data_IF_513150850544
#
_entry.id   IF_513150850544
#
_cell.length_a   1.000
_cell.length_b   1.000
_cell.length_c   1.000
_cell.angle_alpha   90.00
_cell.angle_beta   90.00
_cell.angle_gamma   90.00
#
_symmetry.space_group_name_H-M   'P 1'
#
loop_
_entity.id
_entity.type
_entity.pdbx_description
1 polymer ?
#
# COMPACT_ATOMS: atom_id res chain seq x y z
N UNK A 1 -13.51 13.94 -108.38
CA UNK A 1 -14.03 14.14 -107.25
C UNK A 1 -12.95 13.25 -106.33
N UNK A 2 -12.51 13.92 -105.75
CA UNK A 2 -11.41 13.31 -104.65
C UNK A 2 -11.68 14.09 -103.48
N UNK A 3 -11.90 13.71 -102.04
CA UNK A 3 -11.97 14.11 -101.11
C UNK A 3 -10.79 13.55 -100.55
N UNK A 4 -9.44 14.14 -99.76
CA UNK A 4 -9.16 13.98 -99.07
C UNK A 4 -9.25 14.14 -97.36
N UNK A 5 -9.65 13.28 -96.73
CA UNK A 5 -9.20 12.77 -95.61
C UNK A 5 -8.99 13.00 -94.54
N UNK A 6 -9.93 13.10 -93.06
CA UNK A 6 -9.90 13.56 -91.88
C UNK A 6 -8.83 12.60 -91.41
N UNK A 7 -7.76 13.67 -90.44
CA UNK A 7 -7.11 12.50 -89.93
C UNK A 7 -7.91 11.88 -87.79
N UNK A 8 -7.05 10.83 -88.34
CA UNK A 8 -7.73 10.01 -87.08
C UNK A 8 -7.38 10.57 -85.64
N UNK A 9 -8.63 10.22 -84.49
CA UNK A 9 -8.51 10.84 -83.30
C UNK A 9 -7.63 10.28 -82.67
N UNK A 10 -6.77 10.45 -81.60
CA UNK A 10 -5.71 10.46 -80.81
C UNK A 10 -6.31 9.08 -79.86
N UNK A 11 -5.59 8.43 -79.97
CA UNK A 11 -6.07 7.14 -79.01
C UNK A 11 -5.77 7.95 -77.41
N UNK A 12 -6.69 7.55 -76.28
CA UNK A 12 -6.45 8.29 -75.18
C UNK A 12 -5.08 7.39 -74.75
N UNK A 13 -4.02 8.08 -74.33
CA UNK A 13 -2.96 7.32 -73.44
C UNK A 13 -3.35 7.25 -72.25
N UNK A 14 -2.97 6.31 -71.06
CA UNK A 14 -3.35 5.51 -70.18
C UNK A 14 -2.72 6.67 -69.16
N UNK A 15 -3.47 6.92 -67.69
CA UNK A 15 -3.09 7.73 -67.28
C UNK A 15 -1.63 7.39 -66.38
N UNK A 16 -0.57 7.87 -66.39
CA UNK A 16 0.34 7.30 -66.00
C UNK A 16 0.36 7.72 -64.65
N UNK A 17 0.45 7.79 -63.66
CA UNK A 17 0.09 8.52 -62.46
C UNK A 17 1.97 8.48 -61.66
N UNK A 18 1.95 10.11 -61.64
CA UNK A 18 3.21 10.59 -61.54
C UNK A 18 3.81 9.83 -60.29
N UNK A 19 5.24 9.47 -60.86
CA UNK A 19 5.89 8.98 -59.55
C UNK A 19 6.51 9.38 -58.46
N UNK A 20 6.10 10.81 -58.44
CA UNK A 20 6.46 11.51 -57.04
C UNK A 20 5.38 11.54 -56.41
N UNK A 21 3.85 11.21 -57.22
CA UNK A 21 2.19 11.17 -56.28
C UNK A 21 2.40 9.19 -55.38
N UNK A 22 2.87 8.99 -56.19
CA UNK A 22 3.40 7.24 -55.86
C UNK A 22 4.07 7.24 -54.60
N UNK A 23 5.38 8.08 -54.84
CA UNK A 23 6.25 7.78 -53.74
C UNK A 23 5.96 8.63 -52.14
N UNK A 24 4.96 9.69 -52.50
CA UNK A 24 4.71 10.71 -50.81
C UNK A 24 3.62 9.53 -50.80
N UNK A 25 2.49 8.91 -51.66
CA UNK A 25 1.66 7.95 -51.13
C UNK A 25 2.41 6.85 -49.92
N UNK A 26 3.87 6.26 -51.09
CA UNK A 26 4.29 4.95 -50.07
C UNK A 26 4.64 5.30 -48.69
N UNK A 27 5.21 7.29 -48.76
CA UNK A 27 5.95 7.52 -47.53
C UNK A 27 5.04 7.84 -46.77
N UNK A 28 3.93 8.58 -46.99
CA UNK A 28 2.64 8.79 -46.13
C UNK A 28 2.22 7.36 -45.51
N UNK A 29 1.99 6.65 -46.20
CA UNK A 29 1.52 5.04 -45.91
C UNK A 29 2.72 4.16 -44.82
N UNK A 30 3.65 4.60 -45.01
CA UNK A 30 4.97 3.91 -44.02
C UNK A 30 5.10 4.90 -42.91
N UNK A 31 4.74 5.91 -43.21
CA UNK A 31 4.79 6.75 -41.79
C UNK A 31 3.38 6.22 -40.73
N UNK A 32 2.37 6.44 -41.11
CA UNK A 32 0.85 6.10 -40.83
C UNK A 32 1.08 4.50 -39.93
N UNK A 33 2.12 3.64 -40.84
CA UNK A 33 1.85 2.42 -39.92
C UNK A 33 2.84 2.71 -38.98
N UNK A 34 3.97 3.38 -39.31
CA UNK A 34 4.92 3.46 -37.79
C UNK A 34 4.23 4.00 -36.70
N UNK A 35 3.26 5.04 -36.79
CA UNK A 35 2.95 6.17 -36.10
C UNK A 35 1.74 4.87 -35.21
N UNK A 36 0.79 4.30 -35.82
CA UNK A 36 -0.37 3.57 -34.87
C UNK A 36 0.43 1.95 -34.91
N UNK A 37 1.29 1.95 -35.15
CA UNK A 37 2.80 0.67 -34.61
C UNK A 37 3.01 0.99 -33.19
N UNK A 38 3.41 2.17 -32.67
CA UNK A 38 3.97 2.76 -32.04
C UNK A 38 2.70 3.42 -31.02
N UNK A 39 1.94 4.13 -31.38
CA UNK A 39 0.56 3.88 -30.30
C UNK A 39 -0.13 2.63 -30.14
N UNK A 40 0.05 1.28 -30.64
CA UNK A 40 -0.30 0.14 -30.41
C UNK A 40 0.33 -0.50 -29.18
N UNK A 41 1.61 0.05 -29.59
CA UNK A 41 2.68 -0.57 -28.38
C UNK A 41 2.76 -0.08 -27.19
N UNK A 42 2.67 1.71 -26.77
CA UNK A 42 1.85 2.17 -25.78
C UNK A 42 1.05 1.77 -25.43
N UNK A 43 0.28 1.52 -26.07
CA UNK A 43 -1.74 1.29 -25.82
C UNK A 43 -1.40 0.05 -24.62
N UNK A 44 -0.55 -1.16 -25.22
CA UNK A 44 0.04 -2.04 -24.55
C UNK A 44 0.61 -2.18 -23.29
N UNK A 45 1.63 -0.91 -23.25
CA UNK A 45 2.72 -0.99 -22.70
C UNK A 45 1.50 0.00 -21.31
N UNK A 46 0.73 0.79 -21.31
CA UNK A 46 -0.19 1.62 -20.54
C UNK A 46 -1.20 0.23 -20.09
N UNK A 47 -1.32 -0.38 -20.76
CA UNK A 47 -2.48 -1.78 -20.44
C UNK A 47 -1.77 -2.81 -18.53
N UNK A 48 -0.20 -2.81 -19.45
CA UNK A 48 1.13 -4.00 -18.25
C UNK A 48 1.16 -3.34 -17.52
N UNK A 49 1.37 -1.80 -17.20
CA UNK A 49 2.71 -0.85 -16.55
C UNK A 49 2.33 0.49 -16.32
N UNK A 50 0.96 0.39 -15.73
CA UNK A 50 0.37 1.86 -16.05
C UNK A 50 1.22 3.23 -15.31
N UNK A 51 2.46 2.32 -14.20
CA UNK A 51 3.24 3.01 -13.02
C UNK A 51 4.91 3.46 -13.89
N UNK A 52 4.66 2.96 -15.71
CA UNK A 52 5.96 3.16 -16.03
C UNK A 52 6.14 4.66 -17.02
N UNK A 53 7.10 5.34 -16.42
CA UNK A 53 6.84 6.82 -17.37
C UNK A 53 7.08 6.68 -18.80
N UNK A 54 6.06 7.17 -19.80
CA UNK A 54 6.42 7.38 -21.01
C UNK A 54 7.46 7.88 -21.46
N UNK A 55 8.40 9.02 -20.46
CA UNK A 55 9.55 9.92 -21.01
C UNK A 55 10.64 10.03 -20.31
N UNK A 56 10.94 8.78 -19.96
CA UNK A 56 12.06 8.19 -19.24
C UNK A 56 12.81 8.61 -17.98
N UNK A 57 11.77 8.89 -16.73
CA UNK A 57 11.84 8.91 -15.48
C UNK A 57 11.99 7.74 -14.61
N UNK A 58 12.87 7.86 -13.36
CA UNK A 58 13.07 6.37 -12.61
C UNK A 58 11.56 6.20 -12.29
N UNK A 59 11.29 4.63 -12.44
CA UNK A 59 10.03 4.25 -11.93
C UNK A 59 9.31 4.21 -10.41
N UNK A 60 8.58 4.75 -9.90
CA UNK A 60 8.45 4.36 -8.39
C UNK A 60 8.52 3.53 -7.80
N UNK A 61 9.01 3.29 -6.35
CA UNK A 61 9.42 2.19 -6.05
C UNK A 61 8.61 2.01 -4.70
N UNK A 62 7.79 0.78 -5.33
CA UNK A 62 6.33 0.15 -3.80
C UNK A 62 7.15 0.50 -2.40
N UNK A 63 6.52 0.21 -1.61
CA UNK A 63 6.63 0.41 -0.48
C UNK A 63 6.57 -1.06 -0.01
N UNK A 64 7.31 -1.76 0.61
CA UNK A 64 7.00 -3.11 1.57
C UNK A 64 5.89 -2.77 2.72
N UNK A 65 5.64 -1.64 3.27
CA UNK A 65 5.10 -1.55 4.30
C UNK A 65 4.74 -0.12 3.90
N UNK A 66 3.61 0.05 3.74
CA UNK A 66 2.58 1.95 2.94
C UNK A 66 2.53 2.32 4.33
N UNK A 67 2.64 3.83 4.29
CA UNK A 67 3.11 4.67 4.86
C UNK A 67 1.31 5.83 5.06
N UNK A 68 0.80 5.42 6.03
CA UNK A 68 -0.79 6.59 5.98
C UNK A 68 -0.22 7.57 6.78
N UNK A 69 -0.94 8.60 6.08
CA UNK A 69 -0.07 10.19 6.77
C UNK A 69 -1.90 10.31 7.29
N UNK A 70 -2.63 10.27 8.27
CA UNK A 70 -3.66 10.94 9.15
C UNK A 70 -3.83 12.14 9.72
N UNK A 71 -4.57 13.04 9.84
CA UNK A 71 -5.27 13.61 11.18
C UNK A 71 -5.11 12.98 12.17
N UNK A 72 -4.51 13.60 13.09
CA UNK A 72 -4.78 13.36 14.35
C UNK A 72 -6.33 13.91 15.20
N UNK A 73 -7.60 13.06 15.54
CA UNK A 73 -8.54 13.44 16.59
C UNK A 73 -8.03 13.66 17.74
N UNK A 74 -7.49 12.60 18.50
CA UNK A 74 -7.30 12.76 20.00
C UNK A 74 -6.43 11.80 20.49
N UNK A 75 -5.38 12.43 21.24
CA UNK A 75 -4.26 11.17 21.90
C UNK A 75 -4.54 11.27 23.16
N UNK A 76 -4.40 9.81 23.74
CA UNK A 76 -4.04 9.21 24.88
C UNK A 76 -3.34 8.43 25.71
N UNK A 77 -3.14 8.31 26.71
CA UNK A 77 -2.06 7.53 26.92
C UNK A 77 -2.64 5.89 27.35
N UNK A 78 -1.43 5.19 26.92
CA UNK A 78 -1.54 3.61 26.80
C UNK A 78 -2.28 3.24 28.33
N UNK A 79 -3.02 2.00 28.53
CA UNK A 79 -3.54 1.32 26.97
C UNK A 79 -4.58 1.46 26.70
N UNK A 80 -4.95 1.27 25.34
CA UNK A 80 -6.15 1.82 24.21
C UNK A 80 -7.42 0.97 24.72
N UNK A 81 -8.36 0.87 25.70
CA UNK A 81 -9.46 0.24 26.02
C UNK A 81 -10.55 0.15 24.87
N UNK A 82 -11.17 0.02 23.85
CA UNK A 82 -12.34 0.16 23.29
C UNK A 82 -12.59 0.90 22.31
N UNK A 83 -11.64 1.73 21.71
CA UNK A 83 -10.99 2.51 20.85
C UNK A 83 -10.82 1.88 19.69
N UNK A 84 -10.91 2.32 18.12
CA UNK A 84 -10.18 1.80 17.08
C UNK A 84 -8.62 2.60 17.30
N UNK A 85 -7.65 2.47 18.00
CA UNK A 85 -6.76 3.51 18.30
C UNK A 85 -5.34 2.98 17.45
N UNK A 86 -4.55 3.51 16.88
CA UNK A 86 -2.82 2.96 16.50
C UNK A 86 -2.05 3.69 17.75
N UNK A 87 -1.16 2.60 18.07
CA UNK A 87 -0.36 2.64 19.23
C UNK A 87 1.16 2.93 18.36
N UNK A 88 1.70 4.21 19.29
CA UNK A 88 3.22 4.38 18.73
C UNK A 88 3.81 3.18 18.96
N UNK A 89 4.98 3.49 18.55
CA UNK A 89 6.69 2.61 18.51
C UNK A 89 6.65 2.06 19.85
N UNK A 90 6.47 3.04 21.04
CA UNK A 90 7.52 2.82 22.37
C UNK A 90 6.33 2.96 23.18
N UNK A 91 4.50 2.23 22.84
CA UNK A 91 3.56 1.78 23.43
C UNK A 91 3.01 2.65 24.74
N UNK A 92 3.22 3.57 24.12
CA UNK A 92 2.70 4.64 25.35
C UNK A 92 1.77 5.46 25.21
N UNK A 93 1.27 5.78 23.79
CA UNK A 93 0.22 6.91 23.66
C UNK A 93 -0.56 6.40 22.20
N UNK A 94 -1.78 6.34 22.46
CA UNK A 94 -3.07 6.25 21.31
C UNK A 94 -3.46 7.18 20.50
N UNK A 95 -3.68 6.86 19.04
CA UNK A 95 -3.76 8.30 18.32
C UNK A 95 -5.04 7.43 18.01
N UNK A 96 -5.94 8.18 18.25
CA UNK A 96 -7.22 8.14 17.35
C UNK A 96 -7.43 9.26 15.99
N UNK A 97 -7.31 8.44 14.81
CA UNK A 97 -6.91 8.77 13.17
C UNK A 97 -7.90 9.11 12.55
N UNK A 98 -8.07 10.82 11.63
CA UNK A 98 -9.01 10.69 10.97
C UNK A 98 -8.68 9.64 9.10
N UNK A 99 -9.46 9.68 8.56
CA UNK A 99 -9.20 9.46 7.48
C UNK A 99 -8.26 10.22 6.80
N UNK A 100 -7.34 9.55 5.71
CA UNK A 100 -5.96 10.10 5.44
C UNK A 100 -5.45 9.47 4.17
N UNK A 101 -4.06 9.83 3.65
CA UNK A 101 -3.63 9.26 2.55
C UNK A 101 -3.01 8.38 2.64
N UNK A 102 -2.93 7.17 2.53
CA UNK A 102 -2.08 5.95 2.63
C UNK A 102 -1.12 5.87 0.63
N UNK A 103 0.54 5.99 1.08
CA UNK A 103 0.96 6.02 0.22
C UNK A 103 2.25 4.76 0.11
N UNK A 104 1.75 4.38 -0.78
CA UNK A 104 2.21 2.97 -1.38
C UNK A 104 3.44 2.46 -2.26
N UNK A 105 3.87 3.97 -2.84
CA UNK A 105 4.81 3.66 -3.63
C UNK A 105 5.14 5.47 -3.20
N UNK A 106 6.92 5.74 -3.79
CA UNK A 106 7.71 6.41 -3.67
C UNK A 106 8.92 7.20 -4.40
N UNK A 107 8.84 7.89 -4.83
CA UNK A 107 9.86 8.02 -6.17
C UNK A 107 11.48 7.86 -5.28
N UNK A 108 11.89 8.24 -4.33
CA UNK A 108 13.35 7.76 -3.82
C UNK A 108 12.52 7.77 -1.70
N UNK A 109 13.93 6.81 -1.24
CA UNK A 109 13.73 7.37 0.47
C UNK A 109 14.92 7.04 1.15
N UNK A 110 15.78 7.77 1.72
CA UNK A 110 17.11 7.98 2.04
C UNK A 110 17.24 8.60 3.31
N UNK A 111 18.12 8.08 4.07
CA UNK A 111 19.07 8.96 5.70
C UNK A 111 19.57 9.96 4.86
N UNK A 112 19.26 11.06 5.89
CA UNK A 112 20.03 12.11 5.39
C UNK A 112 20.46 12.45 6.62
N UNK A 113 22.03 12.55 7.21
CA UNK A 113 22.44 13.08 8.06
C UNK A 113 22.11 15.00 8.25
N UNK A 114 21.82 15.51 9.39
CA UNK A 114 21.69 16.90 9.45
C UNK A 114 22.41 17.20 9.95
N UNK A 115 23.32 18.84 10.30
CA UNK A 115 24.07 19.56 10.42
C UNK A 115 24.21 19.21 12.52
N UNK A 116 23.37 18.87 12.91
CA UNK A 116 23.38 18.95 14.31
C UNK A 116 23.69 17.30 14.34
N UNK A 117 24.05 16.42 13.51
CA UNK A 117 24.39 15.06 14.21
C UNK A 117 22.92 14.10 13.96
N UNK A 118 21.94 14.84 13.67
CA UNK A 118 20.65 13.77 13.59
C UNK A 118 20.52 13.28 12.63
N UNK A 119 19.92 12.56 12.22
CA UNK A 119 19.30 11.94 10.90
C UNK A 119 17.96 12.35 10.66
N UNK A 120 17.55 12.57 9.70
CA UNK A 120 15.92 12.16 9.01
C UNK A 120 16.00 11.29 7.87
N UNK A 121 14.96 11.17 7.57
CA UNK A 121 14.37 10.08 6.53
C UNK A 121 13.57 10.95 5.91
N UNK A 122 14.27 11.03 4.50
CA UNK A 122 13.80 12.20 3.64
C UNK A 122 12.73 11.19 2.45
N UNK A 123 11.48 11.14 2.04
CA UNK A 123 10.55 10.27 1.37
C UNK A 123 9.64 11.75 0.24
N UNK A 124 10.62 10.99 -0.87
CA UNK A 124 9.83 11.49 -2.18
C UNK A 124 8.81 11.22 -2.56
N UNK A 125 7.12 11.83 -2.21
CA UNK A 125 6.10 11.12 -2.42
C UNK A 125 6.51 10.67 -4.04
N UNK A 126 5.45 9.27 -4.44
CA UNK A 126 5.33 9.46 -6.34
C UNK A 126 4.08 10.40 -6.65
N UNK A 127 4.21 10.58 -7.86
CA UNK A 127 3.32 11.99 -8.51
C UNK A 127 2.16 11.27 -8.20
N UNK A 128 1.39 10.15 -8.02
CA UNK A 128 0.12 9.53 -7.76
C UNK A 128 -0.14 9.66 -6.47
N UNK A 129 0.61 10.02 -5.77
CA UNK A 129 0.17 10.34 -4.29
C UNK A 129 0.14 11.76 -3.96
N UNK A 130 0.79 12.60 -4.52
CA UNK A 130 1.50 13.93 -4.24
C UNK A 130 0.32 15.07 -3.79
N UNK A 131 -0.21 14.83 -5.02
CA UNK A 131 -1.82 15.78 -4.59
C UNK A 131 -2.78 15.78 -3.50
N UNK A 132 -3.07 14.80 -3.36
CA UNK A 132 -3.75 14.02 -2.00
C UNK A 132 -2.83 14.08 -1.25
N UNK A 133 -1.84 14.20 -0.99
CA UNK A 133 -0.76 14.95 0.38
C UNK A 133 -0.73 16.06 0.64
N UNK A 134 -0.33 16.67 -0.40
CA UNK A 134 -0.52 18.05 -0.10
C UNK A 134 -1.28 19.03 0.33
N UNK A 135 -2.89 18.58 -0.17
CA UNK A 135 -4.27 18.56 -0.25
C UNK A 135 -4.31 18.02 1.55
N UNK A 136 -4.22 17.51 1.95
CA UNK A 136 -4.11 16.99 3.10
C UNK A 136 -3.17 17.43 4.31
N UNK A 137 -1.99 17.84 4.09
CA UNK A 137 -1.16 18.93 4.88
C UNK A 137 -1.70 20.51 4.79
N UNK A 138 -1.80 20.78 3.69
CA UNK A 138 -2.71 22.36 3.61
C UNK A 138 -4.10 22.32 4.61
N UNK A 139 -4.47 21.76 4.41
CA UNK A 139 -6.04 21.91 5.34
C UNK A 139 -5.68 21.93 6.57
N UNK A 140 -4.11 21.30 7.44
CA UNK A 140 -4.10 21.26 8.90
C UNK A 140 -3.30 22.02 9.09
N UNK A 141 -2.58 22.87 8.22
CA UNK A 141 -2.12 24.48 8.93
C UNK A 141 -3.02 25.58 9.44
N UNK A 142 -4.07 25.62 9.34
CA UNK A 142 -4.46 26.96 9.93
C UNK A 142 -4.89 26.45 11.15
N UNK A 143 -5.04 25.32 11.71
CA UNK A 143 -5.80 25.01 12.87
C UNK A 143 -4.17 24.23 13.56
N UNK A 144 -3.29 24.31 13.01
CA UNK A 144 -1.37 24.05 13.75
C UNK A 144 -2.15 22.46 14.00
N UNK A 145 -3.11 21.46 13.39
CA UNK A 145 -3.19 19.77 13.83
C UNK A 145 -2.08 19.00 13.64
N UNK A 146 -1.83 18.26 14.38
CA UNK A 146 -0.82 17.49 14.51
C UNK A 146 -1.76 16.37 13.09
N UNK A 147 -0.63 15.67 12.54
CA UNK A 147 -0.42 14.49 11.49
C UNK A 147 0.32 13.23 12.01
N UNK A 148 -0.50 12.58 11.63
CA UNK A 148 0.07 11.14 12.30
C UNK A 148 0.86 10.31 11.36
N UNK A 149 1.87 9.95 11.19
CA UNK A 149 2.72 8.76 10.09
C UNK A 149 2.85 7.70 10.69
N UNK A 150 1.92 6.99 10.23
CA UNK A 150 1.53 5.75 10.40
C UNK A 150 2.27 4.51 9.38
N UNK A 151 2.93 3.50 10.10
CA UNK A 151 2.96 2.32 9.08
C UNK A 151 2.07 1.69 9.51
N UNK A 152 1.68 1.11 7.88
CA UNK A 152 0.64 0.38 7.50
C UNK A 152 0.74 -0.77 6.67
N UNK A 153 1.24 -2.31 7.85
CA UNK A 153 1.18 -3.07 6.69
C UNK A 153 -0.01 -3.53 5.71
N UNK A 154 -0.21 -4.04 4.83
CA UNK A 154 -1.50 -4.73 4.22
C UNK A 154 -2.10 -6.17 5.41
N UNK A 155 -1.37 -6.64 5.82
CA UNK A 155 -1.23 -7.87 6.39
C UNK A 155 -1.76 -7.70 7.66
N UNK A 156 -2.77 -8.10 7.80
CA UNK A 156 -4.29 -8.04 8.89
C UNK A 156 -3.54 -8.54 10.51
N UNK A 157 -2.31 -9.56 10.41
CA UNK A 157 -2.31 -9.96 11.75
C UNK A 157 -0.80 -8.87 11.88
N UNK A 158 -0.68 -7.97 11.38
CA UNK A 158 1.01 -6.85 11.63
C UNK A 158 -0.09 -6.06 12.36
N UNK A 159 0.33 -5.17 13.56
CA UNK A 159 -0.63 -3.94 14.22
C UNK A 159 0.16 -2.96 12.76
N UNK A 160 -0.49 -1.89 12.89
CA UNK A 160 -0.24 -0.47 11.92
C UNK A 160 -0.15 0.10 13.81
N UNK A 161 1.21 1.14 13.16
CA UNK A 161 2.17 1.53 14.23
C UNK A 161 2.36 3.16 13.86
N UNK A 162 2.04 3.92 15.27
CA UNK A 162 2.60 5.33 14.61
C UNK A 162 4.21 5.65 15.07
N UNK A 163 4.94 6.21 14.13
CA UNK A 163 6.10 6.66 13.81
C UNK A 163 6.40 7.82 14.62
N UNK A 164 5.46 8.95 14.06
CA UNK A 164 5.78 10.40 14.19
C UNK A 164 4.33 11.13 14.52
N UNK A 165 3.89 12.22 15.54
CA UNK A 165 2.33 12.72 15.11
C UNK A 165 3.07 14.20 15.47
N UNK A 166 3.65 14.50 14.32
CA UNK A 166 4.22 16.09 14.29
C UNK A 166 3.31 16.86 13.63
N UNK A 167 3.45 18.12 14.76
CA UNK A 167 2.29 19.27 14.53
C UNK A 167 2.55 19.95 13.41
N UNK A 168 1.63 20.06 12.42
CA UNK A 168 1.87 20.95 11.09
C UNK A 168 1.32 22.47 11.33
N UNK A 169 2.73 23.59 10.78
CA UNK A 169 2.69 24.55 10.55
C UNK A 169 2.91 25.14 9.17
N UNK A 170 3.61 24.55 8.73
CA UNK A 170 3.53 24.75 7.30
C UNK A 170 3.10 24.13 6.03
N UNK A 171 2.21 24.57 4.58
CA UNK A 171 2.16 24.18 3.67
C UNK A 171 3.42 23.13 2.64
N UNK A 172 2.53 21.94 2.77
CA UNK A 172 3.76 21.12 1.80
C UNK A 172 3.94 21.27 0.24
N UNK A 173 5.34 22.77 0.65
CA UNK A 173 6.10 23.20 -0.30
C UNK A 173 7.13 22.07 -0.79
N UNK A 174 6.85 20.82 -1.84
CA UNK A 174 7.66 19.99 -2.45
C UNK A 174 7.14 18.54 -2.63
N UNK A 175 8.07 18.07 -3.00
CA UNK A 175 7.49 16.52 -3.64
C UNK A 175 8.26 15.45 -2.49
N UNK A 176 8.69 15.97 -0.98
CA UNK A 176 9.13 14.94 -0.17
C UNK A 176 8.69 15.73 1.25
N UNK A 177 8.53 14.31 2.02
CA UNK A 177 8.24 14.64 3.32
C UNK A 177 9.76 14.22 4.05
N UNK A 178 10.11 15.07 5.27
CA UNK A 178 11.22 14.15 6.50
C UNK A 178 10.60 13.94 7.81
N UNK A 179 11.35 13.02 8.24
CA UNK A 179 10.95 12.34 9.62
C UNK A 179 12.25 12.63 10.32
N UNK A 180 12.18 13.17 10.88
CA UNK A 180 13.77 14.10 11.95
C UNK A 180 13.98 13.44 13.42
N UNK A 181 15.10 13.45 13.61
CA UNK A 181 15.68 13.95 15.37
C UNK A 181 15.76 12.08 15.42
N UNK A 182 16.59 11.43 14.25
CA UNK A 182 16.68 9.98 14.17
C UNK A 182 17.78 9.78 14.99
N UNK A 183 18.45 8.88 15.34
CA UNK A 183 19.87 7.81 15.08
C UNK A 183 20.16 7.58 13.53
N UNK A 184 21.36 7.33 13.79
CA UNK A 184 21.53 7.08 12.00
C UNK A 184 21.15 5.62 12.17
N UNK A 185 21.66 4.61 13.12
CA UNK A 185 20.67 2.94 13.17
C UNK A 185 19.13 2.90 13.06
N UNK A 186 18.31 3.82 14.12
CA UNK A 186 17.30 4.38 13.27
C UNK A 186 16.40 4.90 12.37
N UNK A 187 17.31 6.02 11.60
CA UNK A 187 17.09 6.15 10.08
C UNK A 187 17.41 5.53 8.86
N UNK A 188 18.21 4.55 9.07
CA UNK A 188 18.23 2.91 8.67
C UNK A 188 17.73 1.70 8.67
N UNK A 189 17.22 1.39 9.62
CA UNK A 189 16.22 0.63 10.00
C UNK A 189 14.84 0.83 9.43
N UNK A 190 14.35 2.21 9.62
CA UNK A 190 13.33 2.79 9.11
C UNK A 190 13.26 2.32 7.49
N UNK A 191 14.39 3.55 6.80
CA UNK A 191 14.30 2.78 5.39
C UNK A 191 14.66 1.37 5.08
N UNK A 192 15.30 0.43 5.95
CA UNK A 192 14.94 -0.97 5.41
C UNK A 192 13.51 -1.38 5.46
N UNK A 193 12.98 -1.07 6.68
CA UNK A 193 11.59 -1.52 6.56
C UNK A 193 10.88 -0.80 5.70
N UNK A 194 10.37 -0.39 5.12
CA UNK A 194 9.87 0.85 4.28
C UNK A 194 9.94 0.06 2.86
N UNK A 195 11.49 -0.62 2.57
CA UNK A 195 11.67 -1.21 1.05
C UNK A 195 11.96 -2.22 1.40
N UNK A 196 11.23 -3.02 3.09
CA UNK A 196 11.30 -4.41 2.60
C UNK A 196 12.56 -5.60 2.96
N UNK A 197 13.71 -4.49 3.20
CA UNK A 197 15.16 -5.15 3.29
C UNK A 197 14.76 -5.88 4.66
N UNK A 198 15.41 -7.01 5.08
CA UNK A 198 15.84 -7.19 6.32
C UNK A 198 16.69 -6.38 6.59
N UNK A 199 16.93 -5.80 8.13
CA UNK A 199 17.91 -5.13 8.86
C UNK A 199 19.51 -6.01 8.59
N UNK A 200 19.97 -5.90 7.48
CA UNK A 200 21.15 -6.73 7.74
C UNK A 200 22.12 -5.88 8.82
N UNK A 201 22.31 -7.14 10.01
CA UNK A 201 23.00 -6.86 11.03
C UNK A 201 24.32 -6.78 10.31
N UNK A 202 24.94 -5.22 10.37
CA UNK A 202 26.38 -5.33 9.61
C UNK A 202 27.05 -6.01 10.49
N UNK A 203 28.08 -7.39 9.77
CA UNK A 203 29.16 -7.62 10.86
C UNK A 203 30.21 -6.60 10.89
N UNK A 204 30.43 -6.15 12.22
CA UNK A 204 31.73 -5.15 12.50
C UNK A 204 32.24 -6.00 12.19
N UNK A 205 33.10 -5.08 11.05
CA UNK A 205 34.69 -5.51 10.52
C UNK A 205 35.48 -5.42 11.54
N UNK A 206 36.04 -6.53 11.52
CA UNK A 206 37.25 -6.34 12.42
C UNK A 206 38.79 -7.21 11.30
N UNK A 207 39.39 -6.57 10.65
CA UNK A 207 40.04 -7.43 10.11
C UNK A 207 41.05 -8.15 10.56
N UNK A 208 41.44 -9.00 10.70
CA UNK A 208 42.52 -9.79 11.00
C UNK A 208 42.88 -11.33 10.05
N UNK A 209 44.04 -11.07 9.60
CA UNK A 209 44.38 -12.59 8.66
C UNK A 209 45.20 -13.58 8.93
N UNK A 210 44.80 -15.05 9.02
CA UNK A 210 45.72 -15.83 9.40
C UNK A 210 44.62 -17.56 9.68
N UNK A 211 44.99 -18.26 8.63
CA UNK A 211 45.36 -19.37 8.25
C UNK A 211 44.67 -20.94 9.31
N UNK A 212 44.57 -21.78 8.39
CA UNK A 212 43.93 -22.90 9.10
C UNK A 212 44.72 -24.03 9.41
N UNK A 213 44.08 -24.84 10.45
CA UNK A 213 44.56 -26.36 10.86
C UNK A 213 43.54 -27.38 11.57
N UNK A 214 43.65 -28.22 10.71
CA UNK A 214 42.57 -29.41 10.72
C UNK A 214 43.30 -30.45 12.32
N UNK A 215 41.84 -30.66 12.45
CA UNK A 215 41.98 -31.71 13.36
C UNK A 215 41.36 -32.94 14.29
N UNK A 216 40.71 -33.39 13.41
CA UNK A 216 40.09 -35.12 13.93
C UNK A 216 40.56 -35.67 14.31
N UNK A 217 39.31 -36.77 15.12
CA UNK A 217 38.27 -36.74 15.77
C UNK A 217 38.31 -37.42 17.84
N UNK A 218 37.54 -37.57 18.66
CA UNK A 218 37.24 -38.98 18.76
C UNK A 218 36.23 -39.27 19.92
N UNK A 219 35.77 -40.62 19.70
CA UNK A 219 34.34 -41.03 19.86
C UNK A 219 33.75 -41.32 21.48
N UNK A 220 32.98 -41.01 21.75
CA UNK A 220 32.60 -41.90 23.15
C UNK A 220 31.15 -41.86 23.34
N UNK A 221 30.32 -42.49 23.14
CA UNK A 221 28.90 -42.89 24.38
C UNK A 221 29.17 -44.75 25.28
N UNK A 222 29.20 -44.95 26.20
CA UNK A 222 28.20 -45.43 26.53
C UNK A 222 26.79 -44.99 27.50
N UNK A 223 25.35 -46.18 27.50
CA UNK A 223 24.51 -45.53 28.29
C UNK A 223 24.69 -46.42 29.99
N UNK A 224 23.61 -46.10 30.40
CA UNK A 224 23.00 -46.87 31.36
C UNK A 224 22.28 -45.80 32.42
N UNK A 225 20.94 -45.92 33.20
CA UNK A 225 20.45 -45.98 34.13
C UNK A 225 19.34 -45.57 34.90
N UNK A 226 18.37 -46.21 34.60
CA UNK A 226 16.42 -45.80 35.73
C UNK A 226 16.49 -46.48 36.67
N UNK A 227 16.28 -46.42 37.76
CA UNK A 227 15.26 -46.57 38.18
C UNK A 227 14.52 -45.56 39.67
N UNK A 228 13.59 -44.81 39.96
CA UNK A 228 11.95 -44.83 40.14
C UNK A 228 11.45 -44.75 41.27
N UNK A 229 10.22 -44.17 41.31
CA UNK A 229 9.71 -43.86 42.29
C UNK A 229 9.46 -42.90 43.64
N UNK A 230 8.45 -41.91 43.92
CA UNK A 230 8.10 -41.31 45.07
C UNK A 230 7.05 -39.87 45.10
N UNK A 231 5.70 -40.21 44.99
CA UNK A 231 4.75 -39.52 45.28
C UNK A 231 4.32 -39.07 46.44
N UNK A 232 4.33 -38.18 47.29
CA UNK A 232 2.30 -38.03 47.17
C UNK A 232 1.87 -36.81 47.28
N UNK A 233 0.38 -36.81 46.78
CA UNK A 233 -0.92 -36.27 46.91
C UNK A 233 -0.80 -35.16 47.24
N UNK A 234 -2.08 -34.42 46.55
CA UNK A 234 -3.17 -33.45 47.04
C UNK A 234 -4.18 -33.50 46.15
N UNK A 235 -5.58 -33.09 46.72
CA UNK A 235 -6.67 -34.03 46.79
C UNK A 235 -7.68 -33.31 45.72
N UNK A 236 -8.61 -34.19 45.56
CA UNK A 236 -10.33 -33.71 44.40
C UNK A 236 -10.83 -32.83 44.84
N UNK A 237 -11.31 -31.48 43.50
CA UNK A 237 -12.72 -31.27 43.87
C UNK A 237 -13.82 -30.71 44.58
N UNK A 238 -14.84 -30.29 44.07
CA UNK A 238 -15.54 -30.29 42.83
C UNK A 238 -16.62 -29.02 42.79
N UNK A 239 -17.07 -29.14 41.29
CA UNK A 239 -17.36 -28.08 40.22
C UNK A 239 -18.87 -27.81 40.94
N UNK A 240 -19.28 -26.30 40.61
CA UNK A 240 -20.53 -25.98 40.50
C UNK A 240 -20.77 -24.86 38.69
N UNK A 241 -21.59 -24.47 38.84
CA UNK A 241 -22.51 -24.00 37.82
C UNK A 241 -22.62 -22.23 37.19
N UNK A 242 -23.07 -21.89 36.17
CA UNK A 242 -22.89 -20.42 35.94
C UNK A 242 -24.11 -19.69 37.08
N UNK A 243 -24.53 -18.06 36.39
CA UNK A 243 -24.27 -17.57 34.77
C UNK A 243 -23.48 -16.20 34.90
N UNK A 244 -23.04 -15.82 34.29
CA UNK A 244 -22.58 -14.10 34.25
C UNK A 244 -24.03 -13.67 33.56
N UNK A 245 -24.15 -12.37 33.91
CA UNK A 245 -24.93 -10.97 33.57
C UNK A 245 -24.26 -10.02 33.36
N UNK A 246 -24.23 -9.67 32.25
CA UNK A 246 -24.75 -8.34 30.97
C UNK A 246 -23.75 -6.76 32.13
N UNK A 247 -22.71 -6.50 30.65
CA UNK A 247 -22.60 -5.07 30.59
C UNK A 247 -22.24 -4.63 28.99
N UNK A 248 -23.16 -3.70 29.25
CA UNK A 248 -23.39 -2.21 28.29
C UNK A 248 -22.36 -2.07 26.55
N UNK A 249 -22.34 -1.17 25.71
CA UNK A 249 -22.88 -0.67 24.31
C UNK A 249 -21.88 -0.68 23.43
N UNK A 250 -21.34 -1.27 22.30
CA UNK A 250 -20.40 -0.71 21.35
C UNK A 250 -20.91 -0.19 20.56
N UNK A 251 -20.40 0.60 19.45
CA UNK A 251 -20.73 1.71 18.20
C UNK A 251 -19.57 1.35 17.50
N UNK A 252 -19.83 1.50 16.15
CA UNK A 252 -18.86 1.54 15.22
C UNK A 252 -18.72 0.79 14.14
N UNK A 253 -18.83 1.10 12.57
CA UNK A 253 -18.49 0.59 11.52
C UNK A 253 -17.25 1.22 10.82
N UNK A 254 -15.81 0.98 10.39
CA UNK A 254 -15.86 0.04 9.72
C UNK A 254 -14.24 -1.22 9.54
N UNK A 255 -14.85 -2.26 9.35
CA UNK A 255 -13.61 -3.44 9.33
C UNK A 255 -13.63 -4.01 8.06
N UNK A 256 -12.73 -4.39 7.22
CA UNK A 256 -12.91 -5.81 6.47
C UNK A 256 -12.26 -7.10 7.01
N UNK A 257 -13.16 -8.16 6.23
CA UNK A 257 -13.36 -9.26 6.67
C UNK A 257 -12.61 -10.69 7.09
N UNK A 258 -13.36 -11.61 7.51
CA UNK A 258 -12.80 -12.97 7.67
C UNK A 258 -13.52 -14.05 6.84
N UNK A 259 -12.71 -15.19 6.21
CA UNK A 259 -13.26 -15.46 5.00
C UNK A 259 -13.69 -17.15 5.82
N UNK A 260 -14.73 -17.55 5.57
CA UNK A 260 -15.76 -18.56 5.52
C UNK A 260 -14.88 -19.48 6.94
N UNK A 261 -15.98 -19.55 8.22
CA UNK A 261 -16.02 -20.48 9.04
C UNK A 261 -17.42 -19.55 10.28
N UNK A 262 -18.42 -20.05 9.28
CA UNK A 262 -19.50 -20.39 10.25
C UNK A 262 -20.18 -19.18 10.98
N UNK A 263 -19.77 -17.77 10.48
CA UNK A 263 -20.48 -16.78 10.85
C UNK A 263 -22.24 -16.63 10.55
N UNK A 264 -23.34 -16.89 11.86
CA UNK A 264 -24.77 -16.74 11.07
C UNK A 264 -24.36 -15.20 10.31
N UNK A 265 -25.36 -15.27 9.31
CA UNK A 265 -25.64 -14.02 8.51
C UNK A 265 -26.37 -12.93 9.17
N UNK A 266 -25.76 -11.50 9.10
CA UNK A 266 -26.73 -10.60 9.90
C UNK A 266 -28.04 -9.98 9.24
N UNK A 267 -28.30 -9.73 9.94
CA UNK A 267 -29.85 -9.34 9.77
C UNK A 267 -30.23 -8.47 8.64
N UNK A 268 -30.69 -8.95 7.71
CA UNK A 268 -31.21 -8.20 6.06
C UNK A 268 -31.90 -6.90 6.62
N UNK A 269 -31.70 -5.59 6.23
CA UNK A 269 -32.38 -4.47 6.35
C UNK A 269 -33.06 -4.18 4.93
N UNK A 270 -33.91 -3.08 4.95
CA UNK A 270 -34.07 -2.40 4.22
C UNK A 270 -33.27 -1.28 3.43
N UNK A 271 -32.15 -0.83 3.89
CA UNK A 271 -31.30 -0.33 2.98
C UNK A 271 -29.83 -0.36 3.50
N UNK A 272 -28.63 0.14 3.24
CA UNK A 272 -27.18 0.35 3.60
C UNK A 272 -27.20 0.77 5.29
N UNK A 273 -27.91 2.72 5.11
CA UNK A 273 -28.34 3.28 6.30
C UNK A 273 -28.43 2.75 7.55
N UNK A 274 -29.53 1.60 7.25
CA UNK A 274 -30.50 0.80 8.46
C UNK A 274 -28.99 0.13 8.76
N UNK A 275 -28.70 -0.87 8.00
CA UNK A 275 -27.47 -1.77 8.04
C UNK A 275 -26.30 -1.03 8.96
N UNK A 276 -25.67 -0.09 8.75
CA UNK A 276 -24.79 0.67 9.19
C UNK A 276 -25.23 1.36 10.53
N UNK A 277 -26.54 2.04 10.49
CA UNK A 277 -26.70 2.01 11.98
C UNK A 277 -27.28 1.43 12.68
N UNK A 278 -27.11 -0.11 12.48
CA UNK A 278 -27.33 -1.33 13.65
C UNK A 278 -25.82 -1.84 13.81
N UNK A 279 -24.58 -1.25 12.67
CA UNK A 279 -23.42 -1.97 13.27
C UNK A 279 -23.13 -3.21 11.87
N UNK A 280 -23.66 -2.87 11.33
CA UNK A 280 -23.57 -4.17 10.11
C UNK A 280 -23.14 -3.41 8.74
N UNK A 281 -22.15 -4.30 8.37
CA UNK A 281 -21.62 -3.98 7.41
C UNK A 281 -19.87 -3.25 7.61
N UNK A 282 -19.44 -2.92 6.55
CA UNK A 282 -19.48 -2.94 5.41
C UNK A 282 -19.14 -4.48 4.64
N UNK A 283 -20.15 -4.81 3.69
CA UNK A 283 -20.05 -6.17 3.00
C UNK A 283 -18.93 -6.12 2.06
N UNK A 284 -17.92 -7.39 1.59
CA UNK A 284 -17.35 -7.41 0.70
C UNK A 284 -17.33 -8.81 -0.29
N UNK A 285 -17.56 -8.26 -1.63
CA UNK A 285 -17.90 -9.56 -2.30
C UNK A 285 -16.76 -10.41 -2.15
N UNK A 286 -17.71 -11.57 -1.67
CA UNK A 286 -17.41 -12.96 -2.14
C UNK A 286 -17.09 -13.63 -0.83
N UNK A 287 -16.65 -12.75 0.11
CA UNK A 287 -16.84 -13.04 1.60
C UNK A 287 -18.01 -12.89 2.33
N UNK A 288 -18.28 -11.86 2.55
CA UNK A 288 -19.70 -12.01 2.85
C UNK A 288 -21.22 -12.03 1.75
N UNK A 289 -21.91 -13.22 2.35
CA UNK A 289 -23.03 -13.52 1.47
C UNK A 289 -24.42 -12.09 1.36
N UNK A 290 -23.88 -11.62 2.54
CA UNK A 290 -24.69 -10.21 2.85
C UNK A 290 -24.48 -9.45 1.41
N UNK A 291 -23.37 -9.17 1.00
CA UNK A 291 -22.88 -8.51 -0.02
C UNK A 291 -23.88 -8.45 -1.30
N UNK A 292 -24.53 -9.12 -1.78
CA UNK A 292 -25.65 -10.12 -2.34
C UNK A 292 -26.95 -9.25 -2.24
N UNK A 293 -27.15 -8.67 -1.08
CA UNK A 293 -28.31 -8.31 -0.72
C UNK A 293 -28.19 -6.76 -0.84
N UNK A 294 -27.44 -5.80 -0.77
CA UNK A 294 -27.86 -4.29 -1.11
C UNK A 294 -26.74 -4.23 -2.56
N UNK A 295 -26.64 -2.88 -3.39
CA UNK A 295 -26.11 -2.18 -4.09
C UNK A 295 -24.96 -1.64 -4.18
N UNK A 296 -23.71 -2.19 -4.46
CA UNK A 296 -22.48 -1.67 -4.40
C UNK A 296 -22.54 -0.31 -5.81
N UNK A 297 -23.18 0.77 -5.02
CA UNK A 297 -23.04 2.04 -5.91
C UNK A 297 -22.43 2.47 -6.45
N UNK A 298 -20.70 2.47 -5.52
CA UNK A 298 -19.65 2.80 -6.57
C UNK A 298 -18.82 1.98 -6.72
N UNK A 299 -19.02 0.91 -6.91
CA UNK A 299 -18.28 -0.40 -7.96
C UNK A 299 -17.10 -1.21 -7.48
N UNK A 300 -16.89 -0.81 -6.10
CA UNK A 300 -15.58 -0.60 -5.71
C UNK A 300 -15.54 -2.52 -5.16
N UNK A 301 -16.30 -2.91 -4.80
CA UNK A 301 -16.86 -4.79 -4.58
C UNK A 301 -16.51 -4.70 -2.79
N UNK A 302 -17.25 -3.29 -2.26
CA UNK A 302 -17.74 -3.23 -1.10
C UNK A 302 -18.91 -2.23 -0.94
N UNK A 303 -20.08 -3.61 -0.38
CA UNK A 303 -21.31 -2.98 -0.49
C UNK A 303 -21.51 -2.28 1.03
N UNK A 304 -22.58 -1.26 1.19
CA UNK A 304 -23.03 -0.58 2.66
C UNK A 304 -21.77 0.17 3.46
N UNK A 305 -20.55 0.56 2.19
CA UNK A 305 -19.31 1.50 3.03
C UNK A 305 -20.16 3.08 2.59
N UNK A 306 -19.52 3.95 3.48
CA UNK A 306 -19.52 5.18 3.68
C UNK A 306 -20.12 5.74 1.56
N UNK A 307 -19.49 5.30 0.57
CA UNK A 307 -19.73 5.80 -0.72
C UNK A 307 -21.57 5.18 -1.02
N UNK A 308 -21.50 4.30 -0.36
CA UNK A 308 -23.21 3.27 -1.19
C UNK A 308 -24.43 3.97 0.41
N UNK A 309 -24.13 4.67 0.92
CA UNK A 309 -25.08 5.15 2.32
C UNK A 309 -25.98 6.49 1.91
N UNK A 310 -27.20 6.32 1.09
CA UNK A 310 -27.82 7.27 0.64
C UNK A 310 -28.96 7.36 1.62
#
# INVERSE_FOLDING_TARGET
MDKPEEPPLADPGEPKASRLTTIVLIVSLVLVVLVAGVLGTVAVLMTRSPDTPLLGGTPPQRLAVPIHFAPVRETKVAPCPGDPAVLDEKRTTCYLLEDGVTVGAVQRIEAVRGNDGQYSVRIAIAPAFKDRLVELIDELVPDQRAVAIVLAPEQADKPKVVLAAPIVTQQMNGDSVSISGLTEQDADALVTRLMGGTPSASPTGTPDQGSPNQGTPDQGTPDQGTPGTGAPQQPTGPATTGPAGTGQPGGGDAATPPANGGRAPDKRYASCKEAVAAGDGPYYRGTHEEYTWYVDVDANGVACNSADIR
#
